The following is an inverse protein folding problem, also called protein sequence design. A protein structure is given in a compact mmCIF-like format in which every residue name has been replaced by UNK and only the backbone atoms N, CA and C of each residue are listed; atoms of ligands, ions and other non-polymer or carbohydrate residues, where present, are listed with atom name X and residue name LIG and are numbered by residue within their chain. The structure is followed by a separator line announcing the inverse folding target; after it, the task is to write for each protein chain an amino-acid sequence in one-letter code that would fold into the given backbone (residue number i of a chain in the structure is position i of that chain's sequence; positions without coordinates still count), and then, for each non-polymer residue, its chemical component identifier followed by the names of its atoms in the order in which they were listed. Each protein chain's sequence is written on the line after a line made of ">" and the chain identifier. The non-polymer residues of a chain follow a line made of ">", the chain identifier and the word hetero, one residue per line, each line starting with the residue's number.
data_IF_134934314280
#
_entry.id   IF_134934314280
#
_cell.length_a   1.000
_cell.length_b   1.000
_cell.length_c   1.000
_cell.angle_alpha   90.00
_cell.angle_beta   90.00
_cell.angle_gamma   90.00
#
_symmetry.space_group_name_H-M   'P 1'
#
loop_
_entity.id
_entity.type
_entity.pdbx_description
1 polymer ?
#
# COMPACT_ATOMS: atom_id res chain seq x y z
N UNK A 1 34.53 24.33 6.02
CA UNK A 1 32.36 24.66 6.61
C UNK A 1 31.97 23.95 5.64
N UNK A 2 31.74 25.22 4.31
CA UNK A 2 30.98 24.35 3.34
C UNK A 2 31.04 22.73 2.70
N UNK A 3 32.45 22.00 2.73
CA UNK A 3 32.59 20.60 2.63
C UNK A 3 31.87 19.94 3.39
N UNK A 4 31.42 20.17 4.92
CA UNK A 4 31.21 19.52 5.77
C UNK A 4 29.28 19.29 5.56
N UNK A 5 29.09 20.72 5.33
CA UNK A 5 27.58 20.98 5.36
C UNK A 5 27.18 20.34 3.99
N UNK A 6 27.86 20.08 2.68
CA UNK A 6 27.26 19.57 1.66
C UNK A 6 27.20 17.75 1.96
N UNK A 7 28.63 17.19 2.65
CA UNK A 7 28.38 15.93 3.36
C UNK A 7 26.98 15.65 4.07
N UNK A 8 26.56 16.62 5.14
CA UNK A 8 25.68 16.18 5.78
C UNK A 8 24.03 16.19 5.21
N UNK A 9 24.37 17.12 4.11
CA UNK A 9 22.80 17.18 3.21
C UNK A 9 22.59 16.18 2.42
N UNK A 10 23.70 14.84 1.86
CA UNK A 10 23.32 14.11 1.29
C UNK A 10 23.15 12.78 2.12
N UNK A 11 23.79 13.02 3.62
CA UNK A 11 23.61 11.76 4.48
C UNK A 11 21.34 11.80 4.55
N UNK A 12 21.37 13.06 4.60
CA UNK A 12 19.60 12.98 5.25
C UNK A 12 18.51 12.77 3.66
N UNK A 13 19.19 12.70 2.91
CA UNK A 13 18.14 12.10 1.19
C UNK A 13 18.14 10.99 1.15
N UNK A 14 18.89 9.77 2.28
CA UNK A 14 18.74 8.49 1.47
C UNK A 14 17.81 8.04 2.56
N UNK A 15 17.27 8.13 3.17
CA UNK A 15 15.82 7.76 4.03
C UNK A 15 14.39 8.23 3.39
N UNK A 16 14.16 8.20 2.69
CA UNK A 16 12.64 8.26 2.12
C UNK A 16 11.99 6.37 1.86
N UNK A 17 11.37 6.52 2.35
CA UNK A 17 10.44 4.91 2.41
C UNK A 17 9.66 5.14 0.42
N UNK A 18 10.43 4.34 -0.23
CA UNK A 18 10.17 4.50 -1.17
C UNK A 18 9.61 3.11 -2.28
N UNK A 19 8.85 3.30 -3.23
CA UNK A 19 8.20 1.90 -3.88
C UNK A 19 9.49 1.44 -4.86
N UNK A 20 9.44 0.57 -5.29
CA UNK A 20 10.27 0.01 -6.55
C UNK A 20 9.34 -0.07 -7.50
N UNK A 21 9.54 0.27 -9.08
CA UNK A 21 8.55 0.15 -9.87
C UNK A 21 8.05 -0.85 -10.10
N UNK A 22 8.76 -2.38 -9.60
CA UNK A 22 8.04 -3.88 -9.37
C UNK A 22 7.38 -4.09 -8.52
N UNK A 23 7.75 -3.34 -7.36
CA UNK A 23 6.63 -3.37 -6.17
C UNK A 23 5.43 -2.34 -6.77
N UNK A 24 5.23 -1.63 -7.19
CA UNK A 24 3.94 -0.93 -8.02
C UNK A 24 3.33 -2.17 -8.60
N UNK A 25 3.83 -2.16 -9.47
CA UNK A 25 2.98 -3.47 -10.25
C UNK A 25 2.54 -4.27 -9.66
N UNK A 26 3.36 -5.23 -8.42
CA UNK A 26 2.56 -6.09 -7.79
C UNK A 26 1.60 -5.62 -7.12
N UNK A 27 1.83 -4.81 -6.36
CA UNK A 27 0.56 -3.83 -5.72
C UNK A 27 -0.44 -3.86 -6.65
N UNK A 28 -0.43 -3.17 -7.41
CA UNK A 28 -2.24 -2.99 -8.42
C UNK A 28 -2.51 -4.13 -8.92
N UNK A 29 -1.77 -4.96 -9.13
CA UNK A 29 -2.29 -6.64 -9.36
C UNK A 29 -2.85 -6.89 -8.32
N UNK A 30 -2.19 -7.29 -7.15
CA UNK A 30 -2.79 -7.52 -5.80
C UNK A 30 -3.91 -6.69 -5.22
N UNK A 31 -4.30 -5.64 -5.75
CA UNK A 31 -5.63 -4.88 -5.21
C UNK A 31 -6.45 -5.02 -6.33
N UNK A 32 -6.32 -5.37 -7.56
CA UNK A 32 -7.49 -6.17 -8.08
C UNK A 32 -8.14 -6.97 -7.96
N UNK A 33 -6.88 -7.91 -7.26
CA UNK A 33 -7.54 -9.26 -6.47
C UNK A 33 -8.75 -8.95 -5.40
N UNK A 34 -7.85 -7.90 -4.06
CA UNK A 34 -8.48 -7.48 -3.23
C UNK A 34 -9.76 -7.04 -3.54
N UNK A 35 -10.20 -6.35 -4.39
CA UNK A 35 -11.11 -5.45 -4.70
C UNK A 35 -12.49 -6.53 -5.36
N UNK A 36 -11.88 -7.56 -6.38
CA UNK A 36 -12.69 -8.93 -6.62
C UNK A 36 -13.24 -9.93 -5.51
N UNK A 37 -12.29 -9.88 -4.47
CA UNK A 37 -12.45 -10.52 -3.82
C UNK A 37 -13.17 -10.08 -2.26
N UNK A 38 -13.08 -8.83 -2.06
CA UNK A 38 -13.67 -8.09 -1.14
C UNK A 38 -12.78 -8.24 -0.23
N UNK A 39 -11.64 -8.46 0.09
CA UNK A 39 -10.22 -8.81 0.91
C UNK A 39 -9.86 -7.36 1.65
N UNK A 40 -9.83 -7.37 2.74
CA UNK A 40 -9.77 -5.41 2.67
C UNK A 40 -8.10 -5.45 3.20
N UNK A 41 -7.42 -4.02 2.75
CA UNK A 41 -5.85 -3.88 2.67
C UNK A 41 -5.48 -3.97 4.24
N UNK A 42 -4.77 -4.50 4.35
CA UNK A 42 -3.80 -4.23 5.94
C UNK A 42 -3.59 -3.09 6.81
N UNK A 43 -4.08 -2.15 7.66
CA UNK A 43 -3.85 -1.22 8.10
C UNK A 43 -2.86 -1.37 9.33
N UNK A 44 -1.60 -1.19 9.28
CA UNK A 44 -0.84 -2.13 10.82
C UNK A 44 -0.97 -0.33 11.54
N UNK A 45 -0.28 0.33 10.50
CA UNK A 45 -0.09 1.85 10.59
C UNK A 45 -0.85 2.72 10.48
N UNK A 46 -1.38 4.02 11.07
CA UNK A 46 -2.09 4.98 11.25
C UNK A 46 -1.79 6.20 10.83
N UNK A 47 -1.84 6.59 9.50
CA UNK A 47 -1.63 7.82 8.90
C UNK A 47 -1.76 9.18 9.61
N UNK A 48 -2.83 9.19 9.84
CA UNK A 48 -3.18 10.82 10.57
C UNK A 48 -2.56 10.14 12.40
N UNK A 49 -1.84 9.26 12.60
CA UNK A 49 -1.11 8.97 13.94
C UNK A 49 -0.23 9.45 13.49
N UNK A 50 0.75 8.66 13.22
CA UNK A 50 2.22 8.92 12.37
C UNK A 50 2.33 10.30 12.24
N UNK A 51 1.62 11.37 11.25
CA UNK A 51 1.62 12.33 11.18
C UNK A 51 1.33 13.04 12.50
N UNK A 52 0.49 12.97 13.17
CA UNK A 52 0.17 13.61 14.62
C UNK A 52 1.37 13.69 15.58
N UNK A 53 1.98 12.50 15.54
CA UNK A 53 3.61 12.37 16.79
C UNK A 53 4.49 13.00 15.81
N UNK A 54 4.46 13.64 14.50
CA UNK A 54 5.33 13.76 14.19
C UNK A 54 5.26 15.48 14.70
N UNK A 55 4.33 16.08 15.21
CA UNK A 55 4.51 17.25 16.24
C UNK A 55 5.53 17.52 16.87
N UNK A 56 5.83 16.38 17.88
CA UNK A 56 6.83 16.04 18.70
C UNK A 56 8.02 15.74 17.44
N UNK A 57 9.43 16.06 17.76
CA UNK A 57 10.29 16.14 17.02
C UNK A 57 10.32 14.25 16.87
N UNK A 58 10.58 14.00 15.60
CA UNK A 58 11.06 12.90 14.90
C UNK A 58 10.06 11.86 15.86
N UNK A 59 9.20 11.74 16.89
CA UNK A 59 7.99 10.48 17.34
C UNK A 59 7.35 9.65 16.17
N UNK A 60 6.92 10.55 15.42
CA UNK A 60 6.17 10.08 13.90
C UNK A 60 7.05 8.71 13.48
N UNK A 61 8.19 8.99 13.03
CA UNK A 61 9.05 8.32 12.72
C UNK A 61 9.30 7.16 13.24
N UNK A 62 9.51 7.27 14.93
CA UNK A 62 9.59 6.19 15.55
C UNK A 62 8.47 5.69 15.89
N UNK A 63 7.59 5.86 15.42
CA UNK A 63 6.24 4.98 15.30
C UNK A 63 6.23 4.17 13.84
N UNK A 64 7.19 4.66 12.88
CA UNK A 64 7.30 4.06 11.61
C UNK A 64 8.22 3.13 11.57
N UNK A 65 9.15 3.39 12.72
CA UNK A 65 9.94 2.28 12.77
C UNK A 65 11.37 2.83 12.16
N UNK A 66 11.48 4.11 11.67
CA UNK A 66 12.37 4.86 10.77
C UNK A 66 13.17 6.16 11.29
N UNK A 67 14.88 4.98 12.04
CA UNK A 67 15.30 5.81 12.94
C UNK A 67 16.45 6.81 12.17
N UNK A 68 16.46 6.96 10.78
CA UNK A 68 17.30 8.05 9.97
C UNK A 68 16.61 9.56 9.81
N UNK A 69 15.70 9.31 10.11
CA UNK A 69 14.58 10.27 9.68
C UNK A 69 14.53 10.81 10.96
N UNK A 70 14.20 10.33 12.16
CA UNK A 70 13.71 10.64 13.21
C UNK A 70 14.73 11.33 14.02
N UNK A 71 16.49 10.70 13.59
CA UNK A 71 17.15 12.25 14.14
C UNK A 71 17.33 12.68 13.61
N UNK A 72 17.41 12.58 12.60
CA UNK A 72 16.95 14.19 11.41
C UNK A 72 16.17 14.71 11.76
N UNK A 73 15.09 15.06 12.05
CA UNK A 73 13.86 15.88 12.54
C UNK A 73 13.97 16.46 13.91
N UNK A 74 14.61 15.52 14.95
CA UNK A 74 15.28 15.74 16.35
C UNK A 74 15.95 16.95 16.16
N UNK A 75 17.21 17.16 15.15
CA UNK A 75 18.47 18.02 15.12
C UNK A 75 17.26 19.29 14.65
N UNK A 76 16.58 18.96 13.56
CA UNK A 76 15.77 20.28 12.72
C UNK A 76 14.78 20.96 12.97
N UNK A 77 14.34 20.47 14.20
CA UNK A 77 13.36 20.79 15.28
C UNK A 77 13.46 22.57 15.92
N UNK A 78 12.75 23.29 15.85
CA UNK A 78 10.85 23.07 15.23
C UNK A 78 10.58 23.18 13.99
N UNK A 79 11.61 23.33 12.79
CA UNK A 79 11.24 23.42 11.92
C UNK A 79 10.57 22.04 10.91
N UNK A 80 11.16 21.02 11.14
CA UNK A 80 10.90 20.22 10.99
C UNK A 80 9.74 19.53 10.89
N UNK A 81 8.69 20.18 11.87
CA UNK A 81 7.21 19.98 11.47
C UNK A 81 6.85 20.52 10.10
N UNK A 82 7.32 21.06 9.07
CA UNK A 82 6.78 21.22 7.77
C UNK A 82 6.77 20.31 6.95
N UNK A 83 7.63 19.57 7.27
CA UNK A 83 8.02 18.26 6.45
C UNK A 83 7.83 16.82 6.92
N UNK A 84 8.43 16.95 8.21
CA UNK A 84 7.80 15.64 9.30
C UNK A 84 6.57 15.09 9.21
N UNK A 85 5.47 15.73 9.44
CA UNK A 85 4.28 15.33 9.18
C UNK A 85 3.55 15.21 7.80
N UNK A 86 3.12 15.66 7.01
CA UNK A 86 3.05 15.01 5.69
C UNK A 86 3.73 13.98 5.62
N UNK A 87 5.16 13.60 5.50
CA UNK A 87 6.06 12.71 5.20
C UNK A 87 5.63 11.53 5.89
N UNK A 88 5.63 11.91 7.61
CA UNK A 88 5.10 10.26 8.34
C UNK A 88 3.57 10.09 7.64
N UNK A 89 3.18 11.15 7.51
CA UNK A 89 1.38 10.40 6.89
C UNK A 89 1.55 9.45 5.38
N UNK A 90 2.41 10.11 4.69
CA UNK A 90 2.76 8.95 3.33
C UNK A 90 3.23 7.75 3.67
N UNK A 91 4.34 8.04 4.28
CA UNK A 91 5.37 6.77 4.52
C UNK A 91 4.57 5.53 5.53
N UNK A 92 3.06 6.25 5.77
CA UNK A 92 2.81 5.32 7.19
C UNK A 92 1.89 4.20 5.51
N UNK A 93 1.17 5.00 4.94
CA UNK A 93 0.52 4.48 3.48
C UNK A 93 1.15 3.49 2.92
N UNK A 94 2.31 4.24 2.33
CA UNK A 94 3.86 3.37 1.70
C UNK A 94 3.59 2.13 2.59
N UNK A 95 4.16 1.67 4.07
CA UNK A 95 4.55 0.71 5.15
C UNK A 95 3.27 0.11 4.95
N UNK A 96 1.92 0.41 4.79
CA UNK A 96 0.51 -0.97 4.96
C UNK A 96 0.77 -1.31 3.78
N UNK A 97 1.00 -0.20 1.94
CA UNK A 97 0.64 -1.11 1.57
C UNK A 97 1.99 -2.13 1.06
N UNK A 98 3.16 -2.18 1.42
CA UNK A 98 4.10 -3.01 1.76
C UNK A 98 3.59 -4.03 2.58
N UNK A 99 2.99 -4.10 3.66
CA UNK A 99 2.85 -5.09 4.59
C UNK A 99 1.43 -5.79 4.48
N UNK A 100 0.73 -5.16 3.87
CA UNK A 100 -0.48 -6.00 2.73
C UNK A 100 0.10 -6.57 1.33
N UNK A 101 1.37 -6.12 0.64
CA UNK A 101 1.41 -7.06 0.04
C UNK A 101 2.16 -8.38 0.35
N UNK A 102 2.77 -7.96 0.98
CA UNK A 102 4.02 -9.52 2.14
C UNK A 102 3.14 -10.15 2.31
N UNK A 103 2.01 -9.97 3.01
CA UNK A 103 1.07 -10.99 3.83
C UNK A 103 -0.06 -11.76 2.88
N UNK A 104 -0.04 -11.14 1.82
CA UNK A 104 -0.87 -11.85 0.58
C UNK A 104 -0.59 -12.26 -0.68
N UNK A 105 1.47 -12.29 -0.67
CA UNK A 105 1.98 -12.21 -1.69
C UNK A 105 3.32 -13.91 -0.87
N UNK A 106 2.82 -13.51 0.16
CA UNK A 106 4.29 -14.57 0.84
C UNK A 106 4.06 -14.92 2.56
N UNK A 107 2.72 -14.39 2.75
CA UNK A 107 2.31 -14.49 4.34
C UNK A 107 1.06 -15.26 4.40
N UNK A 108 0.74 -15.36 5.63
CA UNK A 108 -0.69 -16.53 5.62
C UNK A 108 -1.93 -15.79 4.81
N UNK A 109 -2.34 -14.63 4.41
CA UNK A 109 -3.78 -14.60 3.43
C UNK A 109 -3.46 -14.99 2.22
N UNK A 110 -2.21 -15.71 1.63
CA UNK A 110 -2.00 -15.94 0.17
C UNK A 110 -3.18 -16.90 0.16
N UNK A 111 -2.90 -18.12 0.93
CA UNK A 111 -4.40 -19.07 0.94
C UNK A 111 -5.44 -18.64 0.60
N UNK A 112 -5.83 -17.75 1.59
CA UNK A 112 -7.42 -17.16 1.62
C UNK A 112 -7.01 -16.43 0.41
N UNK A 113 -6.72 -15.33 0.21
CA UNK A 113 -7.03 -14.90 -1.32
C UNK A 113 -7.10 -15.55 -2.54
N UNK A 114 -6.47 -16.51 -2.71
CA UNK A 114 -6.38 -17.53 -3.73
C UNK A 114 -7.50 -18.31 -3.76
N UNK A 115 -7.81 -18.80 -2.76
CA UNK A 115 -9.44 -19.39 -2.46
C UNK A 115 -10.56 -18.56 -2.99
N UNK A 116 -10.48 -17.30 -2.38
CA UNK A 116 -11.72 -16.20 -2.51
C UNK A 116 -11.79 -16.04 -4.11
N UNK A 117 -10.64 -15.72 -5.04
CA UNK A 117 -10.17 -15.34 -6.15
C UNK A 117 -10.81 -16.66 -6.86
N UNK A 118 -10.49 -17.54 -6.76
CA UNK A 118 -11.28 -18.76 -7.44
C UNK A 118 -12.23 -18.91 -7.17
N UNK A 119 -13.07 -18.59 -6.00
CA UNK A 119 -14.54 -18.71 -5.76
C UNK A 119 -15.23 -17.72 -6.78
N UNK A 120 -14.65 -15.92 -7.02
CA UNK A 120 -15.20 -15.45 -7.60
C UNK A 120 -14.59 -15.78 -9.13
N UNK A 121 -13.64 -16.24 -9.57
CA UNK A 121 -13.37 -16.58 -10.43
C UNK A 121 -14.98 -17.36 -11.27
N UNK A 122 -14.93 -18.81 -10.75
CA UNK A 122 -16.10 -19.74 -10.76
C UNK A 122 -17.40 -19.00 -10.93
N UNK A 123 -17.69 -18.11 -10.06
CA UNK A 123 -19.13 -17.27 -10.19
C UNK A 123 -19.43 -16.98 -11.86
N UNK A 124 -17.79 -16.12 -11.50
CA UNK A 124 -18.04 -15.28 -12.98
C UNK A 124 -18.28 -15.88 -14.32
N UNK A 125 -17.49 -17.15 -14.23
CA UNK A 125 -17.45 -17.94 -15.71
C UNK A 125 -18.88 -18.87 -15.57
N UNK A 126 -19.53 -18.86 -14.60
CA UNK A 126 -20.83 -19.67 -14.29
C UNK A 126 -22.12 -18.71 -15.11
N UNK A 127 -21.79 -17.69 -14.59
CA UNK A 127 -22.93 -16.78 -14.76
C UNK A 127 -22.62 -16.27 -16.26
N UNK A 128 -21.38 -16.01 -16.96
CA UNK A 128 -20.97 -15.75 -18.34
C UNK A 128 -22.03 -17.17 -18.90
N UNK A 129 -21.66 -18.31 -18.77
CA UNK A 129 -21.94 -19.39 -19.40
C UNK A 129 -23.42 -19.82 -19.24
N UNK A 130 -24.60 -18.83 -18.26
CA UNK A 130 -25.39 -18.61 -18.06
C UNK A 130 -25.99 -17.78 -19.21
N UNK A 131 -25.25 -16.71 -19.33
CA UNK A 131 -25.75 -15.67 -20.33
C UNK A 131 -25.89 -15.63 -21.35
N UNK A 132 -24.76 -16.56 -21.74
CA UNK A 132 -24.84 -17.25 -22.96
C UNK A 132 -25.43 -18.26 -23.35
N UNK A 133 -25.88 -19.42 -22.73
CA UNK A 133 -27.24 -20.18 -22.30
C UNK A 133 -28.28 -19.32 -22.98
N UNK A 134 -28.88 -18.28 -22.37
CA UNK A 134 -30.14 -17.73 -22.49
C UNK A 134 -30.33 -16.75 -23.61
N UNK A 135 -28.91 -16.44 -24.31
CA UNK A 135 -28.86 -15.51 -25.65
C UNK A 135 -29.12 -16.44 -26.59
N UNK A 136 -28.57 -17.34 -26.95
CA UNK A 136 -28.92 -18.92 -27.63
C UNK A 136 -30.38 -18.81 -27.69
N UNK A 137 -30.87 -19.33 -26.51
CA UNK A 137 -32.16 -19.88 -26.60
C UNK A 137 -33.06 -18.87 -27.07
N UNK A 138 -32.60 -17.76 -26.90
CA UNK A 138 -33.70 -16.32 -27.41
C UNK A 138 -33.90 -15.42 -28.60
N UNK A 139 -32.61 -16.18 -29.24
CA UNK A 139 -32.35 -16.14 -30.68
C UNK A 139 -32.80 -17.37 -31.44
N UNK A 140 -32.78 -18.48 -31.17
CA UNK A 140 -33.78 -19.31 -31.25
C UNK A 140 -35.29 -19.46 -31.25
N UNK A 141 -35.76 -18.15 -30.68
CA UNK A 141 -36.90 -18.45 -30.65
C UNK A 141 -37.54 -17.51 -31.57
N UNK A 142 -36.73 -16.08 -32.20
CA UNK A 142 -36.81 -15.08 -33.44
C UNK A 142 -36.93 -15.89 -34.45
N UNK A 143 -36.13 -16.65 -34.96
CA UNK A 143 -35.94 -17.50 -35.97
C UNK A 143 -37.61 -18.43 -36.59
N UNK A 144 -38.57 -18.86 -35.38
CA UNK A 144 -40.04 -19.62 -35.61
C UNK A 144 -40.88 -18.47 -35.54
#
# INVERSE_FOLDING_TARGET
>A
MKRIIAGLLCFVLLGCASFSGYEKIQYSKLQLKLQKTGLPELEEKKPFLAGALNLLPGFGNAYLEQWGPFIGNLLLWPYSVLWAIPQATMDANVINKKETLLYYTHGLGEDELNKKYLEWEIEHKEAELEQEKLRKKLGDFDKN
#
